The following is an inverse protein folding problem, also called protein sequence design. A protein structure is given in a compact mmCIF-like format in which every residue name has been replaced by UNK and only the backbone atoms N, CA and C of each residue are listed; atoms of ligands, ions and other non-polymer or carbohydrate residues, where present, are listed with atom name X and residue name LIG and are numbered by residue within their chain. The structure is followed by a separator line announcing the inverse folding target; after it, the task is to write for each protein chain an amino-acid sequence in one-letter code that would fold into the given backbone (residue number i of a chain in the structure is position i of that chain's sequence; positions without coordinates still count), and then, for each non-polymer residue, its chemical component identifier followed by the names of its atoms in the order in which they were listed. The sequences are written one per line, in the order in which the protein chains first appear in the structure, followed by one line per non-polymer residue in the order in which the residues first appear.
data_IF_391418729878
#
_entry.id   IF_391418729878
#
_cell.length_a   1.000
_cell.length_b   1.000
_cell.length_c   1.000
_cell.angle_alpha   90.00
_cell.angle_beta   90.00
_cell.angle_gamma   90.00
#
_symmetry.space_group_name_H-M   'P 1'
#
loop_
_entity.id
_entity.type
_entity.pdbx_description
1 polymer ?
#
# COMPACT_ATOMS: atom_id res chain seq x y z
N UNK A 1 15.15 -2.26 -2.39
CA UNK A 1 15.78 -3.57 -3.88
C UNK A 1 14.75 -3.17 -4.94
N UNK A 2 15.65 -2.95 -6.29
CA UNK A 2 14.98 -2.34 -7.55
C UNK A 2 14.14 -3.83 -8.08
N UNK A 3 13.24 -3.95 -9.09
CA UNK A 3 12.19 -4.30 -9.29
C UNK A 3 12.27 -3.52 -10.81
N UNK A 4 12.33 -3.62 -12.41
CA UNK A 4 11.91 -2.63 -13.26
C UNK A 4 11.57 -1.62 -12.83
N UNK A 5 10.67 -0.54 -13.23
CA UNK A 5 10.32 0.54 -12.47
C UNK A 5 10.08 0.81 -10.73
N UNK A 6 10.54 0.05 -10.52
CA UNK A 6 9.43 -0.20 -8.73
C UNK A 6 11.25 -0.40 -7.81
N UNK A 7 10.73 0.39 -6.74
CA UNK A 7 11.95 0.28 -5.38
C UNK A 7 10.69 -0.01 -4.52
N UNK A 8 11.25 -1.44 -3.85
CA UNK A 8 10.85 -1.43 -2.33
C UNK A 8 11.58 -1.91 -1.69
N UNK A 9 10.95 -1.43 -0.13
CA UNK A 9 11.85 -1.03 0.58
C UNK A 9 11.01 -2.07 1.98
N UNK A 10 11.50 -2.78 2.50
CA UNK A 10 10.34 -4.08 3.14
C UNK A 10 11.07 -3.75 4.33
N UNK A 11 10.56 -3.25 5.55
CA UNK A 11 11.31 -3.37 6.88
C UNK A 11 10.58 -4.34 7.43
N UNK A 12 10.98 -4.76 9.09
CA UNK A 12 10.26 -5.21 9.87
C UNK A 12 9.82 -4.76 10.91
N UNK A 13 8.79 -4.70 10.98
CA UNK A 13 7.83 -4.19 12.20
C UNK A 13 7.63 -5.27 13.71
N UNK A 14 8.58 -6.06 13.37
CA UNK A 14 8.82 -6.78 14.86
C UNK A 14 10.33 -6.17 15.66
N UNK A 15 10.80 -5.08 14.91
CA UNK A 15 11.71 -4.60 15.58
C UNK A 15 11.89 -2.82 15.60
N UNK A 16 11.86 -2.13 16.64
CA UNK A 16 12.34 -0.99 16.62
C UNK A 16 12.31 0.14 15.28
N UNK A 17 11.33 0.76 14.94
CA UNK A 17 11.65 1.53 13.42
C UNK A 17 10.94 2.57 14.25
N UNK A 18 11.39 3.38 15.53
CA UNK A 18 11.51 4.79 16.01
C UNK A 18 12.33 5.53 14.96
N UNK A 19 12.64 7.09 15.11
CA UNK A 19 13.59 7.78 14.05
C UNK A 19 14.80 7.74 14.99
N UNK A 20 15.00 6.90 16.23
CA UNK A 20 16.53 6.90 16.66
C UNK A 20 17.01 5.16 16.17
N UNK A 21 15.99 4.50 16.14
CA UNK A 21 16.12 3.56 15.78
C UNK A 21 17.65 2.81 14.25
N UNK A 22 18.08 1.52 14.30
CA UNK A 22 18.85 1.38 13.29
C UNK A 22 18.40 1.35 12.34
N UNK A 23 16.86 0.99 12.39
CA UNK A 23 16.08 0.46 10.83
C UNK A 23 15.38 1.81 10.52
N UNK A 24 15.37 2.92 11.40
CA UNK A 24 14.89 4.13 10.77
C UNK A 24 15.92 4.85 9.80
N UNK A 25 17.63 4.75 10.27
CA UNK A 25 18.51 5.18 9.87
C UNK A 25 18.94 4.09 8.44
N UNK A 26 18.69 3.23 8.52
CA UNK A 26 19.02 2.19 7.19
C UNK A 26 17.95 2.84 6.21
N UNK A 27 16.57 2.79 6.40
CA UNK A 27 15.36 2.91 5.98
C UNK A 27 15.37 4.49 5.31
N UNK A 28 15.74 5.30 5.52
CA UNK A 28 16.38 6.70 5.20
C UNK A 28 17.66 6.81 4.38
N UNK A 29 18.71 6.10 4.96
CA UNK A 29 19.51 5.80 3.64
C UNK A 29 19.11 5.31 2.27
N UNK A 30 18.41 3.99 2.67
CA UNK A 30 17.69 3.27 1.33
C UNK A 30 16.96 4.50 0.65
N UNK A 31 16.10 5.25 0.88
CA UNK A 31 15.23 5.73 0.26
C UNK A 31 15.80 7.20 -0.38
N UNK A 32 16.74 7.49 1.02
CA UNK A 32 17.81 8.91 0.00
C UNK A 32 18.77 8.06 -1.69
N UNK A 33 18.70 7.17 -1.70
CA UNK A 33 19.45 6.56 -2.52
C UNK A 33 18.86 6.43 -3.84
N UNK A 34 17.62 6.01 -3.94
CA UNK A 34 16.35 5.92 -4.57
C UNK A 34 16.40 7.04 -6.13
N UNK A 35 16.97 6.23 -7.21
CA UNK A 35 16.75 7.48 -8.16
C UNK A 35 15.54 7.23 -9.32
N UNK A 36 14.84 8.36 -8.56
CA UNK A 36 12.92 8.57 -8.77
C UNK A 36 13.00 8.56 -10.41
N UNK A 37 14.00 9.09 -11.46
CA UNK A 37 14.02 8.77 -12.86
C UNK A 37 14.10 7.28 -13.42
N UNK A 38 14.70 6.59 -12.54
CA UNK A 38 14.70 5.28 -13.15
C UNK A 38 13.69 4.32 -12.99
N UNK A 39 13.39 4.72 -11.11
CA UNK A 39 12.39 3.83 -10.43
C UNK A 39 11.73 4.87 -9.88
N UNK A 40 10.46 5.29 -10.79
CA UNK A 40 9.48 6.44 -10.11
C UNK A 40 8.51 5.85 -8.67
N UNK A 41 8.19 4.44 -8.52
CA UNK A 41 7.82 3.98 -7.87
C UNK A 41 8.16 3.54 -6.60
N UNK A 42 7.88 3.80 -5.67
CA UNK A 42 8.28 3.51 -4.17
C UNK A 42 7.46 2.47 -3.45
N UNK A 43 7.86 1.29 -2.99
CA UNK A 43 6.93 0.40 -2.30
C UNK A 43 6.68 0.12 -1.48
N UNK A 44 6.76 0.52 -0.34
CA UNK A 44 7.07 -0.07 1.38
C UNK A 44 6.18 -0.63 1.82
N UNK A 45 6.72 -1.67 2.45
CA UNK A 45 5.85 -2.69 2.95
C UNK A 45 6.66 -3.68 4.51
N UNK A 46 5.89 -4.10 5.28
CA UNK A 46 6.00 -4.39 6.56
C UNK A 46 5.08 -5.48 6.73
N UNK A 47 5.26 -6.54 7.94
CA UNK A 47 4.54 -7.46 8.30
C UNK A 47 4.18 -7.17 9.77
N UNK A 48 3.33 -6.20 9.94
CA UNK A 48 3.20 -5.51 11.54
C UNK A 48 1.89 -6.55 11.81
N UNK A 49 1.91 -7.24 13.58
CA UNK A 49 0.50 -7.94 14.04
C UNK A 49 -0.64 -7.13 14.16
N UNK A 50 -0.44 -5.80 13.71
CA UNK A 50 -1.80 -4.65 13.78
C UNK A 50 -1.64 -4.21 12.24
N UNK A 51 -0.81 -4.19 11.21
CA UNK A 51 -1.39 -4.19 10.08
C UNK A 51 -1.78 -5.35 9.31
N UNK A 52 -1.56 -6.64 9.51
CA UNK A 52 -1.97 -7.89 9.23
C UNK A 52 -3.63 -7.60 9.48
N UNK A 53 -3.54 -6.83 10.76
CA UNK A 53 -5.26 -7.22 11.20
C UNK A 53 -6.07 -6.39 10.92
N UNK A 54 -5.71 -5.63 9.69
CA UNK A 54 -6.97 -4.82 8.87
C UNK A 54 -7.03 -5.03 7.67
N UNK A 55 -7.85 -6.22 7.03
CA UNK A 55 -8.14 -6.33 6.33
C UNK A 55 -8.03 -5.72 4.56
N UNK A 56 -7.72 -6.00 3.99
CA UNK A 56 -7.96 -5.58 2.56
C UNK A 56 -8.42 -4.12 2.27
N UNK A 57 -7.63 -3.12 2.64
CA UNK A 57 -7.97 -1.68 2.97
C UNK A 57 -7.01 -0.53 1.69
N UNK A 58 -7.69 -0.22 1.25
CA UNK A 58 -6.62 0.86 0.09
C UNK A 58 -7.43 2.38 0.85
N UNK A 59 -6.11 3.11 0.96
CA UNK A 59 -6.24 4.35 1.50
C UNK A 59 -5.09 5.65 1.20
N UNK A 60 -6.16 6.80 1.11
CA UNK A 60 -5.02 7.91 0.86
C UNK A 60 -5.00 8.72 1.95
N UNK A 61 -3.92 8.22 2.92
CA UNK A 61 -3.59 8.66 4.18
C UNK A 61 -2.00 10.00 4.34
N UNK A 62 -2.43 10.98 5.21
CA UNK A 62 -1.35 11.95 5.95
C UNK A 62 -2.22 12.18 7.54
N UNK A 63 -1.51 11.77 8.22
CA UNK A 63 -1.37 12.01 9.86
C UNK A 63 -3.05 11.88 9.91
N UNK A 64 -3.36 10.46 9.72
CA UNK A 64 -4.91 10.09 10.30
C UNK A 64 -5.99 11.20 9.42
N UNK A 65 -6.08 11.81 8.10
CA UNK A 65 -7.08 12.96 7.34
C UNK A 65 -6.64 11.73 5.67
N UNK A 66 -8.08 11.36 5.77
CA UNK A 66 -8.39 11.43 3.84
C UNK A 66 -8.24 12.71 3.23
N UNK A 67 -7.47 12.66 2.63
CA UNK A 67 -6.77 14.44 1.56
C UNK A 67 -7.90 14.04 0.63
N UNK A 68 -8.17 13.17 -0.30
CA UNK A 68 -9.17 12.98 -1.26
C UNK A 68 -9.45 11.43 -1.66
N UNK A 69 -10.15 11.34 -2.41
CA UNK A 69 -11.00 10.30 -3.01
C UNK A 69 -10.69 10.51 -4.05
N UNK A 70 -10.82 8.61 -4.89
CA UNK A 70 -10.43 8.46 -5.76
C UNK A 70 -10.98 8.82 -7.09
N UNK A 71 -10.70 9.29 -8.01
CA UNK A 71 -11.63 9.22 -9.88
C UNK A 71 -11.80 7.86 -10.04
N UNK A 72 -12.94 7.45 -10.36
CA UNK A 72 -13.72 6.30 -11.07
C UNK A 72 -13.63 7.03 -12.36
N UNK A 73 -12.71 5.98 -12.98
CA UNK A 73 -12.86 5.64 -14.75
C UNK A 73 -13.94 5.01 -15.13
N UNK A 74 -14.48 5.24 -15.89
CA UNK A 74 -15.27 4.27 -17.07
C UNK A 74 -15.45 2.72 -16.47
N UNK A 75 -14.61 2.07 -16.71
CA UNK A 75 -14.10 0.66 -16.03
C UNK A 75 -14.67 0.45 -14.49
N UNK A 76 -14.64 2.01 -13.89
CA UNK A 76 -14.64 1.56 -12.51
C UNK A 76 -13.57 1.31 -11.79
N UNK A 77 -12.74 1.76 -12.26
CA UNK A 77 -10.82 1.50 -11.86
C UNK A 77 -11.16 2.69 -10.85
N UNK A 78 -10.42 2.98 -9.43
CA UNK A 78 -10.09 3.85 -8.78
C UNK A 78 -8.64 4.67 -8.97
N UNK A 79 -8.92 5.78 -9.88
CA UNK A 79 -7.59 6.54 -10.20
C UNK A 79 -6.95 7.48 -9.51
N UNK A 80 -5.67 7.35 -9.26
CA UNK A 80 -4.89 8.30 -8.00
C UNK A 80 -4.11 9.22 -8.81
N UNK A 81 -3.61 10.07 -8.61
CA UNK A 81 -2.98 11.45 -10.03
C UNK A 81 -2.03 11.99 -8.89
N UNK A 82 -0.76 11.54 -8.72
CA UNK A 82 0.12 11.59 -8.11
C UNK A 82 0.67 13.01 -8.34
N UNK A 83 0.51 14.06 -9.36
CA UNK A 83 0.91 14.80 -9.66
C UNK A 83 0.13 16.43 -9.03
N UNK A 84 -1.50 15.78 -8.53
CA UNK A 84 -2.13 17.02 -7.86
C UNK A 84 -1.62 16.38 -6.02
N UNK A 85 -1.48 15.42 -6.10
CA UNK A 85 -1.55 14.54 -4.61
C UNK A 85 -0.50 14.01 -4.08
N UNK A 86 0.20 14.69 -3.09
CA UNK A 86 1.68 13.88 -3.07
C UNK A 86 1.90 13.15 -1.44
N UNK A 87 0.81 12.15 -1.48
CA UNK A 87 0.27 10.89 0.13
C UNK A 87 0.75 9.99 -0.60
N UNK A 88 1.16 8.95 0.38
CA UNK A 88 1.01 7.30 -0.38
C UNK A 88 -0.29 6.88 -0.44
N UNK A 89 -0.32 5.84 -1.42
CA UNK A 89 -1.75 4.77 -0.90
C UNK A 89 -0.95 3.63 -0.16
N UNK A 90 -1.92 3.63 0.94
CA UNK A 90 -1.66 2.39 2.06
C UNK A 90 -2.40 1.43 0.93
N UNK A 91 -2.28 0.19 1.35
CA UNK A 91 -2.88 -1.04 0.67
C UNK A 91 -2.59 -2.27 2.18
N UNK A 92 -3.51 -2.28 2.55
CA UNK A 92 -3.64 -3.91 3.59
C UNK A 92 -4.05 -5.42 2.72
N UNK A 93 -3.06 -6.59 2.63
CA UNK A 93 -3.07 -7.51 1.71
C UNK A 93 -2.43 -8.70 2.51
N UNK A 94 -3.54 -9.11 3.67
CA UNK A 94 -3.08 -10.37 4.69
C UNK A 94 -4.14 -11.39 4.10
N UNK A 95 -5.07 -11.57 3.94
CA UNK A 95 -5.81 -12.50 3.28
C UNK A 95 -5.52 -13.56 2.47
N UNK A 96 -4.56 -14.57 3.00
CA UNK A 96 -3.73 -15.82 1.94
C UNK A 96 -4.05 -16.94 2.53
N UNK A 97 -4.91 -16.97 3.08
CA UNK A 97 -5.63 -18.59 3.50
C UNK A 97 -5.80 -19.43 4.81
N UNK A 98 -5.29 -17.93 5.82
CA UNK A 98 -5.88 -18.26 7.78
C UNK A 98 -7.19 -18.61 7.90
N UNK A 99 -7.07 -16.70 8.36
CA UNK A 99 -9.03 -16.59 8.57
C UNK A 99 -9.58 -15.72 7.93
N UNK A 100 -10.71 -14.94 7.74
CA UNK A 100 -11.42 -14.17 7.61
C UNK A 100 -11.37 -13.05 8.43
N UNK A 101 -11.11 -12.07 8.60
CA UNK A 101 -11.70 -10.96 10.17
C UNK A 101 -13.50 -9.99 9.60
N UNK A 102 -14.00 -9.70 10.38
CA UNK A 102 -15.42 -9.16 9.70
C UNK A 102 -14.68 -7.17 9.68
N UNK A 103 -14.77 -6.72 8.81
CA UNK A 103 -14.59 -5.07 9.43
C UNK A 103 -15.70 -4.29 10.46
N UNK A 104 -14.78 -3.51 11.07
CA UNK A 104 -15.70 -2.83 12.10
C UNK A 104 -17.20 -2.20 11.27
N UNK A 105 -17.92 -1.91 11.51
CA UNK A 105 -19.13 -1.13 11.59
C UNK A 105 -18.78 0.04 11.48
N UNK A 106 -17.87 0.79 12.56
CA UNK A 106 -17.59 2.28 11.97
C UNK A 106 -16.10 2.38 11.74
N UNK A 107 -16.39 3.11 10.59
CA UNK A 107 -14.65 3.11 9.74
C UNK A 107 -14.75 4.92 9.96
N UNK A 108 -13.14 4.70 9.50
CA UNK A 108 -12.83 6.60 8.83
C UNK A 108 -13.01 6.67 7.67
N UNK A 109 -13.55 7.82 7.02
CA UNK A 109 -13.51 8.20 5.42
C UNK A 109 -12.03 8.00 4.83
N UNK A 110 -11.34 7.46 5.49
CA UNK A 110 -10.01 7.00 5.36
C UNK A 110 -9.69 5.98 4.08
N UNK A 111 -10.39 4.87 4.68
CA UNK A 111 -11.17 3.54 4.13
C UNK A 111 -11.83 3.59 3.40
N UNK A 112 -11.99 3.64 1.90
CA UNK A 112 -11.90 3.33 0.59
C UNK A 112 -12.94 2.46 0.23
N UNK A 113 -12.34 1.44 -0.10
CA UNK A 113 -12.39 -0.44 -0.51
C UNK A 113 -11.90 -1.01 0.80
N UNK A 114 -12.76 -1.86 1.10
CA UNK A 114 -12.54 -3.21 1.97
C UNK A 114 -13.27 -4.06 1.68
N UNK A 115 -12.43 -5.41 1.12
CA UNK A 115 -12.79 -6.69 0.77
C UNK A 115 -12.22 -7.63 1.68
N UNK A 116 -13.24 -8.63 2.16
CA UNK A 116 -12.89 -9.42 3.24
C UNK A 116 -13.32 -10.94 2.28
N UNK A 117 -11.98 -11.09 1.59
CA UNK A 117 -12.21 -12.20 0.43
C UNK A 117 -10.69 -13.06 0.81
N UNK A 118 -10.38 -14.37 -0.24
CA UNK A 118 -8.70 -14.71 0.18
C UNK A 118 -8.22 -14.46 -0.96
N UNK A 119 -7.03 -14.39 -1.28
CA UNK A 119 -6.46 -13.55 -2.50
C UNK A 119 -5.38 -13.29 -2.08
N UNK A 120 -4.69 -12.49 -3.66
CA UNK A 120 -3.17 -11.76 -3.42
C UNK A 120 -3.47 -10.80 -4.33
N UNK A 121 -2.66 -9.75 -4.21
CA UNK A 121 -2.32 -8.57 -5.13
C UNK A 121 -1.34 -8.68 -6.00
N UNK A 122 -1.65 -8.15 -7.23
CA UNK A 122 -0.97 -7.99 -8.49
C UNK A 122 -0.63 -6.76 -8.53
N UNK A 123 0.73 -6.60 -9.10
CA UNK A 123 1.05 -5.22 -9.12
C UNK A 123 1.74 -4.78 -10.45
N UNK A 124 1.23 -4.23 -11.65
CA UNK A 124 2.10 -3.62 -12.84
C UNK A 124 2.10 -2.59 -13.22
N UNK A 125 3.72 -2.42 -13.82
CA UNK A 125 3.71 -0.74 -13.59
C UNK A 125 4.78 -0.70 -14.49
N UNK A 126 5.15 0.83 -15.22
CA UNK A 126 5.67 1.05 -16.10
C UNK A 126 6.05 2.69 -15.33
N UNK A 127 6.72 3.27 -15.94
CA UNK A 127 7.55 5.03 -15.57
C UNK A 127 6.58 5.42 -15.27
N UNK A 128 5.32 5.62 -15.79
CA UNK A 128 4.20 6.67 -15.72
C UNK A 128 2.34 5.89 -15.36
N UNK A 129 2.38 4.75 -14.62
CA UNK A 129 1.36 3.99 -14.35
C UNK A 129 1.71 2.66 -13.35
N UNK A 130 0.88 2.89 -12.41
CA UNK A 130 1.01 1.74 -11.17
C UNK A 130 -0.33 1.45 -11.54
N UNK A 131 -1.05 -0.53 -11.78
CA UNK A 131 -1.69 -0.46 -11.78
C UNK A 131 -1.68 -1.79 -10.24
N UNK A 132 -2.80 -1.24 -9.36
CA UNK A 132 -2.85 -2.49 -8.54
C UNK A 132 -4.53 -3.41 -8.54
N UNK A 133 -4.07 -4.82 -8.19
CA UNK A 133 -4.92 -5.53 -8.60
C UNK A 133 -4.79 -5.92 -7.26
N UNK A 134 -6.34 -6.34 -6.70
CA UNK A 134 -6.74 -7.50 -5.59
C UNK A 134 -7.18 -8.70 -6.17
N UNK A 135 -6.98 -9.60 -6.79
CA UNK A 135 -7.19 -10.92 -7.20
C UNK A 135 -7.83 -12.30 -6.14
N UNK A 136 -8.89 -11.82 -5.91
CA UNK A 136 -9.35 -13.24 -5.33
C UNK A 136 -9.12 -14.53 -5.58
N UNK A 137 -9.14 -15.92 -4.91
CA UNK A 137 -9.09 -17.02 -5.21
C UNK A 137 -10.51 -17.78 -5.48
N UNK A 138 -11.90 -16.90 -5.10
CA UNK A 138 -13.16 -17.65 -5.15
C UNK A 138 -13.67 -17.36 -6.81
N UNK A 139 -12.67 -16.92 -7.54
CA UNK A 139 -13.00 -16.48 -9.04
C UNK A 139 -13.95 -15.43 -9.44
N UNK A 140 -13.94 -14.33 -8.47
CA UNK A 140 -14.82 -13.40 -8.99
C UNK A 140 -14.17 -11.85 -9.18
#
# INVERSE_FOLDING_TARGET
MAIGPMHFTVISTEHDWSSTSKQYAWMKSDLESVGRFSTPWIVFTGCGSEICSSCGTIALEKQGRCLQHPIKDLAGVDFFDTTIYSAPVHTVVGMAEFTLDDFPHNFSSWSLIRRSAFGYARVTADKTKLLFEYITTDGQ
#
